data_IF_499110687465
#
_entry.id   IF_499110687465
#
_cell.length_a   1.000
_cell.length_b   1.000
_cell.length_c   1.000
_cell.angle_alpha   90.00
_cell.angle_beta   90.00
_cell.angle_gamma   90.00
#
_symmetry.space_group_name_H-M   'P 1'
#
loop_
_entity.id
_entity.type
_entity.pdbx_description
1 polymer ?
#
# COMPACT_ATOMS: atom_id res chain seq x y z
N UNK A 1 -38.61 -13.65 83.19
CA UNK A 1 -37.70 -12.20 83.57
C UNK A 1 -37.36 -13.36 85.17
N UNK A 2 -36.58 -14.53 84.93
CA UNK A 2 -34.94 -14.31 84.27
C UNK A 2 -33.92 -14.08 85.10
N UNK A 3 -34.10 -14.10 86.68
CA UNK A 3 -33.26 -14.72 87.60
C UNK A 3 -31.37 -14.86 87.11
N UNK A 4 -31.34 -13.65 87.00
CA UNK A 4 -29.69 -13.20 87.63
C UNK A 4 -29.41 -13.42 88.86
N UNK A 5 -29.95 -14.10 89.62
CA UNK A 5 -30.28 -14.48 91.24
C UNK A 5 -29.91 -15.53 91.56
N UNK A 6 -29.36 -16.41 90.84
CA UNK A 6 -29.27 -17.95 90.95
C UNK A 6 -28.06 -18.48 90.95
N UNK A 7 -26.81 -16.94 90.93
CA UNK A 7 -25.04 -17.50 91.45
C UNK A 7 -24.53 -17.76 92.87
N UNK A 8 -25.41 -17.88 93.55
CA UNK A 8 -25.36 -17.52 94.90
C UNK A 8 -26.29 -18.79 96.03
N UNK A 9 -26.62 -19.98 95.35
CA UNK A 9 -26.71 -21.00 96.33
C UNK A 9 -26.83 -22.06 95.41
N UNK A 10 -25.54 -22.46 96.07
CA UNK A 10 -24.63 -23.85 95.62
C UNK A 10 -23.38 -24.08 95.94
N UNK A 11 -22.39 -23.38 96.24
CA UNK A 11 -20.99 -23.41 96.75
C UNK A 11 -20.90 -24.97 97.28
N UNK A 12 -20.18 -25.79 97.37
CA UNK A 12 -20.24 -27.08 96.62
C UNK A 12 -20.42 -28.50 97.87
N UNK A 13 -20.64 -29.52 97.46
CA UNK A 13 -20.91 -30.37 98.02
C UNK A 13 -20.28 -31.83 97.41
N UNK A 14 -19.00 -31.82 97.77
CA UNK A 14 -17.99 -32.49 98.03
C UNK A 14 -18.27 -33.97 96.90
N UNK A 15 -17.44 -34.29 96.30
CA UNK A 15 -17.10 -35.84 95.27
C UNK A 15 -18.08 -36.05 94.16
N UNK A 16 -17.50 -34.90 93.19
CA UNK A 16 -17.15 -35.55 91.82
C UNK A 16 -16.20 -35.69 91.20
N UNK A 17 -15.58 -37.58 91.68
CA UNK A 17 -14.63 -38.10 90.97
C UNK A 17 -14.71 -37.74 89.30
N UNK A 18 -14.32 -36.76 88.54
CA UNK A 18 -14.20 -36.64 87.47
C UNK A 18 -12.88 -37.56 87.16
N UNK A 19 -12.85 -38.50 87.37
CA UNK A 19 -12.12 -39.91 86.34
C UNK A 19 -11.29 -38.99 85.18
N UNK A 20 -10.11 -38.24 85.42
CA UNK A 20 -9.49 -37.75 84.09
C UNK A 20 -9.36 -39.55 83.03
N UNK A 21 -10.50 -39.58 82.29
CA UNK A 21 -9.97 -40.55 81.10
C UNK A 21 -9.08 -39.87 80.40
N UNK A 22 -7.64 -40.00 80.18
CA UNK A 22 -6.59 -40.18 79.43
C UNK A 22 -7.53 -40.73 78.41
N UNK A 23 -8.07 -39.82 77.28
CA UNK A 23 -7.79 -40.61 76.22
C UNK A 23 -6.56 -40.53 75.37
N UNK A 24 -5.52 -41.69 75.54
CA UNK A 24 -4.95 -41.17 74.70
C UNK A 24 -4.73 -41.09 73.25
N UNK A 25 -4.26 -39.87 73.02
CA UNK A 25 -4.66 -39.58 71.57
C UNK A 25 -3.44 -40.09 70.79
N UNK A 26 -4.10 -41.14 70.33
CA UNK A 26 -3.53 -42.34 69.84
C UNK A 26 -2.49 -41.80 68.51
N UNK A 27 -1.47 -42.24 68.30
CA UNK A 27 -0.53 -41.62 66.97
C UNK A 27 -1.94 -41.13 65.89
N UNK A 28 -2.63 -41.88 65.72
CA UNK A 28 -3.30 -41.96 64.55
C UNK A 28 -3.91 -40.36 64.74
N UNK A 29 -4.91 -39.77 65.68
CA UNK A 29 -5.10 -38.46 65.83
C UNK A 29 -4.74 -37.44 65.16
N UNK A 30 -2.95 -37.30 66.06
CA UNK A 30 -2.09 -36.49 66.17
C UNK A 30 -1.21 -36.41 64.59
N UNK A 31 -1.21 -37.84 63.83
CA UNK A 31 -1.39 -37.83 62.27
C UNK A 31 -2.35 -37.10 61.33
N UNK A 32 -3.24 -37.46 61.68
CA UNK A 32 -4.52 -37.25 61.15
C UNK A 32 -4.79 -35.29 61.28
N UNK A 33 -4.56 -34.78 62.45
CA UNK A 33 -4.40 -33.12 62.42
C UNK A 33 -3.43 -32.69 61.75
N UNK A 34 -2.19 -33.67 62.13
CA UNK A 34 -1.06 -32.76 60.75
C UNK A 34 -1.16 -33.24 59.66
N UNK A 35 -2.02 -34.38 59.01
CA UNK A 35 -2.29 -34.41 57.76
C UNK A 35 -3.42 -33.50 57.44
N UNK A 36 -4.03 -33.18 57.77
CA UNK A 36 -5.24 -31.93 57.86
C UNK A 36 -4.56 -30.66 57.64
N UNK A 37 -3.72 -30.32 58.66
CA UNK A 37 -2.76 -28.75 58.68
C UNK A 37 -1.73 -28.83 57.37
N UNK A 38 -1.08 -30.04 56.93
CA UNK A 38 -0.37 -30.09 55.96
C UNK A 38 -1.10 -29.91 54.59
N UNK A 39 -2.44 -30.48 54.65
CA UNK A 39 -2.82 -30.32 53.32
C UNK A 39 -3.49 -29.28 52.09
N UNK A 40 -3.06 -28.27 52.68
CA UNK A 40 -3.38 -26.68 51.63
C UNK A 40 -2.61 -26.73 51.82
N UNK A 41 -1.14 -26.91 51.98
CA UNK A 41 0.49 -26.77 51.75
C UNK A 41 0.65 -27.85 50.50
N UNK A 42 0.50 -28.85 50.05
CA UNK A 42 0.50 -29.91 50.00
C UNK A 42 -0.22 -29.22 48.55
N UNK A 43 -1.38 -29.17 48.42
CA UNK A 43 -2.47 -28.69 47.33
C UNK A 43 -1.83 -27.39 46.92
N UNK A 44 -1.25 -26.52 47.96
CA UNK A 44 -1.00 -25.13 46.59
C UNK A 44 0.34 -25.46 46.37
N UNK A 45 1.44 -26.27 46.74
CA UNK A 45 2.53 -26.62 45.95
C UNK A 45 2.30 -27.71 44.61
N UNK A 46 1.29 -28.29 44.48
CA UNK A 46 0.92 -29.28 43.22
C UNK A 46 0.39 -28.15 42.32
N UNK A 47 -1.15 -27.52 42.80
CA UNK A 47 -1.67 -25.54 42.16
C UNK A 47 -0.45 -25.01 41.69
N UNK A 48 0.67 -24.93 42.38
CA UNK A 48 2.32 -24.10 41.61
C UNK A 48 2.39 -24.89 40.80
N UNK A 49 3.01 -25.96 40.99
CA UNK A 49 3.87 -26.72 40.03
C UNK A 49 2.94 -27.06 38.66
N UNK A 50 1.09 -27.14 38.90
CA UNK A 50 0.92 -27.05 37.28
C UNK A 50 0.77 -25.68 36.70
N UNK A 51 0.22 -24.87 37.89
CA UNK A 51 0.38 -23.33 36.79
C UNK A 51 1.90 -23.19 36.71
N UNK A 52 2.92 -23.85 36.99
CA UNK A 52 4.11 -23.19 36.74
C UNK A 52 4.47 -24.07 34.99
N UNK A 53 3.60 -25.36 34.94
CA UNK A 53 3.75 -25.82 33.56
C UNK A 53 3.08 -25.43 32.36
N UNK A 54 1.56 -25.13 32.97
CA UNK A 54 0.82 -23.95 32.21
C UNK A 54 1.25 -22.76 31.78
N UNK A 55 1.87 -21.94 32.71
CA UNK A 55 2.69 -21.04 32.26
C UNK A 55 4.01 -21.27 31.14
N UNK A 56 4.57 -22.37 30.93
CA UNK A 56 5.88 -22.43 30.61
C UNK A 56 4.81 -22.66 28.92
N UNK A 57 4.09 -23.52 29.19
CA UNK A 57 3.13 -23.72 27.32
C UNK A 57 2.64 -22.70 27.07
N UNK A 58 2.02 -21.73 27.94
CA UNK A 58 1.18 -20.11 27.62
C UNK A 58 2.60 -19.51 26.71
N UNK A 59 3.74 -18.96 27.70
CA UNK A 59 4.79 -18.34 27.23
C UNK A 59 5.63 -19.01 26.05
N UNK A 60 5.77 -20.25 25.67
CA UNK A 60 6.14 -20.46 23.90
C UNK A 60 4.80 -20.53 22.91
N UNK A 61 3.69 -20.80 23.67
CA UNK A 61 2.82 -20.38 22.43
C UNK A 61 2.59 -19.03 22.59
N UNK A 62 2.59 -18.09 23.10
CA UNK A 62 2.71 -16.42 23.07
C UNK A 62 3.62 -16.01 22.36
N UNK A 63 5.25 -16.14 22.69
CA UNK A 63 6.25 -16.20 21.62
C UNK A 63 5.80 -16.49 20.53
N UNK A 64 5.79 -17.86 19.75
CA UNK A 64 5.29 -18.37 18.93
C UNK A 64 4.44 -17.39 17.76
N UNK A 65 2.99 -17.22 18.68
CA UNK A 65 2.35 -16.07 17.85
C UNK A 65 2.85 -14.80 17.57
N UNK A 66 3.66 -14.26 18.92
CA UNK A 66 4.38 -13.06 18.57
C UNK A 66 5.11 -12.96 17.39
N UNK A 67 6.13 -13.75 17.22
CA UNK A 67 6.75 -13.88 16.09
C UNK A 67 6.62 -14.64 14.67
N UNK A 68 5.16 -14.91 14.71
CA UNK A 68 4.29 -15.39 13.69
C UNK A 68 4.00 -13.48 13.00
N UNK A 69 3.39 -12.89 14.01
CA UNK A 69 2.44 -11.76 13.88
C UNK A 69 3.44 -10.52 14.01
N UNK A 70 4.84 -10.54 14.31
CA UNK A 70 6.18 -9.47 13.27
C UNK A 70 6.43 -9.98 11.97
N UNK A 71 6.35 -11.01 12.12
CA UNK A 71 6.61 -11.82 10.58
C UNK A 71 5.54 -11.35 9.54
N UNK A 72 4.27 -11.56 9.83
CA UNK A 72 2.98 -10.91 9.21
C UNK A 72 3.08 -9.70 9.11
N UNK A 73 3.15 -8.47 9.88
CA UNK A 73 3.38 -7.01 9.81
C UNK A 73 4.64 -6.99 9.05
N UNK A 74 5.80 -7.31 9.15
CA UNK A 74 6.70 -7.10 8.47
C UNK A 74 6.72 -7.19 6.96
N UNK A 75 6.39 -8.29 6.57
CA UNK A 75 5.75 -8.43 5.24
C UNK A 75 4.73 -7.33 4.71
N UNK A 76 3.59 -7.26 5.65
CA UNK A 76 2.10 -6.03 4.86
C UNK A 76 3.25 -5.33 5.07
N UNK A 77 3.90 -4.76 5.55
CA UNK A 77 4.28 -3.45 5.25
C UNK A 77 5.92 -3.20 4.69
N UNK A 78 6.16 -4.54 4.21
CA UNK A 78 7.39 -4.98 3.12
C UNK A 78 6.54 -4.56 2.01
N UNK A 79 4.72 -5.60 1.90
CA UNK A 79 4.46 -5.52 0.06
C UNK A 79 3.79 -4.42 0.11
N UNK A 80 2.73 -3.11 1.21
CA UNK A 80 2.47 -1.86 1.01
C UNK A 80 3.31 -0.91 0.68
N UNK A 81 4.78 -0.94 1.09
CA UNK A 81 6.11 -0.31 0.63
C UNK A 81 6.25 -0.28 -0.92
N UNK A 82 6.07 -1.38 -1.19
CA UNK A 82 6.84 -2.02 -2.62
C UNK A 82 5.70 -1.13 -3.70
N UNK A 83 4.47 -1.51 -3.30
CA UNK A 83 3.11 -0.92 -4.07
C UNK A 83 3.12 0.69 -4.08
N UNK A 84 3.22 0.92 -2.52
CA UNK A 84 3.44 2.73 -2.80
C UNK A 84 4.27 3.11 -3.89
N UNK A 85 5.39 2.52 -3.93
CA UNK A 85 6.66 3.17 -4.91
C UNK A 85 6.25 2.72 -6.06
N UNK A 86 5.74 1.64 -6.49
CA UNK A 86 5.14 1.10 -8.34
C UNK A 86 4.33 2.04 -8.51
N UNK A 87 2.95 2.06 -7.40
CA UNK A 87 2.07 3.90 -7.58
C UNK A 87 2.60 4.74 -8.18
N UNK A 88 3.75 5.34 -7.31
CA UNK A 88 4.12 6.17 -7.55
C UNK A 88 5.16 6.42 -9.04
N UNK A 89 5.80 5.42 -9.36
CA UNK A 89 6.19 5.44 -10.71
C UNK A 89 5.31 5.37 -11.70
N UNK A 90 4.23 4.59 -11.75
CA UNK A 90 3.40 5.06 -12.65
C UNK A 90 2.75 6.05 -12.73
N UNK A 91 2.45 6.55 -11.76
CA UNK A 91 1.85 8.02 -11.70
C UNK A 91 2.89 9.24 -12.30
N UNK A 92 4.30 8.65 -12.10
CA UNK A 92 5.14 9.99 -13.09
C UNK A 92 5.65 9.79 -14.25
N UNK A 93 5.12 8.23 -15.06
CA UNK A 93 5.52 7.75 -16.41
C UNK A 93 4.07 8.39 -16.83
N UNK A 94 2.70 8.32 -16.11
CA UNK A 94 1.36 9.04 -16.75
C UNK A 94 1.41 10.52 -16.86
N UNK A 95 2.21 11.01 -15.82
CA UNK A 95 2.85 12.61 -16.04
C UNK A 95 3.48 12.56 -17.17
N UNK A 96 4.64 12.34 -17.51
CA UNK A 96 5.57 12.20 -18.42
C UNK A 96 5.03 12.02 -19.69
N UNK A 97 3.89 11.03 -20.05
CA UNK A 97 3.70 10.82 -21.52
C UNK A 97 1.87 11.86 -21.41
N UNK A 98 2.03 12.39 -20.95
CA UNK A 98 1.29 13.55 -21.23
C UNK A 98 1.96 14.74 -21.61
N UNK A 99 3.28 15.05 -20.97
CA UNK A 99 3.39 16.16 -20.92
C UNK A 99 4.40 16.60 -22.31
N UNK A 100 4.66 14.98 -22.58
CA UNK A 100 5.08 14.97 -24.17
C UNK A 100 4.26 14.76 -25.32
N UNK A 101 3.37 14.20 -25.01
CA UNK A 101 2.26 14.20 -25.60
C UNK A 101 1.71 15.49 -26.09
N UNK A 102 1.65 16.32 -25.39
CA UNK A 102 1.10 17.89 -25.32
C UNK A 102 2.38 18.64 -26.04
N UNK A 103 3.89 18.39 -25.71
CA UNK A 103 4.79 18.93 -26.14
C UNK A 103 5.07 18.77 -28.20
N UNK A 104 4.57 17.47 -28.36
CA UNK A 104 4.52 16.83 -29.16
C UNK A 104 3.22 17.85 -30.64
N UNK A 105 2.55 17.69 -29.88
CA UNK A 105 0.86 18.47 -30.24
C UNK A 105 1.57 19.97 -30.22
N UNK A 106 2.02 20.87 -29.45
CA UNK A 106 2.48 21.98 -30.28
C UNK A 106 3.78 22.07 -30.77
N UNK A 107 4.85 21.02 -30.80
CA UNK A 107 5.86 21.25 -32.06
C UNK A 107 4.97 20.78 -33.86
N UNK A 108 4.43 19.72 -34.07
CA UNK A 108 3.30 19.51 -34.80
C UNK A 108 2.52 20.94 -35.22
N UNK A 109 2.07 21.55 -34.53
CA UNK A 109 1.00 22.83 -34.93
C UNK A 109 2.52 23.93 -35.77
N UNK A 110 3.49 24.10 -35.01
CA UNK A 110 4.37 25.01 -35.17
C UNK A 110 5.11 24.36 -36.17
N UNK A 111 5.63 23.31 -36.76
CA UNK A 111 6.00 22.39 -38.00
C UNK A 111 5.27 23.33 -38.90
N UNK A 112 3.60 22.33 -38.85
CA UNK A 112 3.05 22.50 -39.97
C UNK A 112 2.37 24.07 -40.53
N UNK A 113 2.45 24.68 -39.51
CA UNK A 113 2.47 26.68 -39.82
C UNK A 113 3.82 27.10 -40.62
N UNK A 114 5.14 27.05 -40.20
CA UNK A 114 5.94 27.19 -40.72
C UNK A 114 6.55 26.35 -42.06
N UNK A 115 5.72 25.19 -42.64
CA UNK A 115 6.08 24.85 -43.55
C UNK A 115 4.83 25.42 -44.35
N UNK A 116 3.57 25.75 -44.05
CA UNK A 116 2.45 26.45 -44.92
C UNK A 116 3.61 28.51 -45.23
N UNK A 117 4.15 28.54 -44.15
CA UNK A 117 4.93 29.88 -44.58
C UNK A 117 5.93 30.32 -45.59
N UNK A 118 6.43 28.77 -45.29
CA UNK A 118 7.62 28.84 -46.22
C UNK A 118 7.37 28.38 -47.04
N UNK A 119 6.07 27.81 -47.88
CA UNK A 119 5.77 27.28 -49.26
C UNK A 119 5.09 28.81 -49.47
N UNK A 120 4.43 29.64 -48.92
CA UNK A 120 3.63 30.77 -49.13
C UNK A 120 4.85 31.73 -50.05
N UNK A 121 5.59 31.77 -49.68
CA UNK A 121 6.69 32.57 -49.76
C UNK A 121 7.81 32.04 -50.71
N UNK A 122 7.94 30.94 -51.24
CA UNK A 122 9.06 29.97 -52.01
C UNK A 122 9.17 30.52 -53.19
N UNK A 123 8.14 31.26 -54.22
CA UNK A 123 8.71 31.72 -55.09
C UNK A 123 8.53 33.58 -55.30
N UNK A 124 8.95 33.83 -54.66
CA UNK A 124 8.57 35.50 -53.60
C UNK A 124 10.27 35.94 -53.35
N UNK A 125 11.08 37.22 -54.02
CA UNK A 125 12.49 37.18 -54.24
C UNK A 125 11.92 38.56 -53.43
N UNK A 126 11.08 38.87 -53.32
CA UNK A 126 11.28 40.44 -52.22
C UNK A 126 12.27 40.27 -50.80
N UNK A 127 12.72 41.06 -50.31
CA UNK A 127 13.60 41.06 -49.41
C UNK A 127 12.44 40.22 -48.05
N UNK A 128 11.69 41.48 -47.75
CA UNK A 128 10.48 40.54 -47.20
C UNK A 128 10.25 39.30 -47.13
N UNK A 129 9.68 38.52 -48.34
CA UNK A 129 9.31 37.04 -48.54
C UNK A 129 10.90 36.13 -48.45
N UNK A 130 12.20 36.80 -48.91
CA UNK A 130 13.40 35.23 -48.19
C UNK A 130 13.47 35.59 -46.71
N UNK A 131 13.17 37.39 -45.63
CA UNK A 131 13.25 37.26 -44.50
C UNK A 131 12.04 35.96 -43.91
N UNK A 132 11.00 35.66 -44.27
CA UNK A 132 10.06 35.20 -43.89
C UNK A 132 10.40 33.43 -44.20
N UNK A 133 11.11 33.36 -45.27
CA UNK A 133 11.11 32.13 -45.43
C UNK A 133 12.51 31.69 -44.94
N UNK A 134 13.36 32.54 -44.89
CA UNK A 134 14.67 31.69 -43.67
C UNK A 134 13.97 31.59 -42.40
N UNK A 135 13.47 32.38 -41.54
CA UNK A 135 12.96 32.57 -40.42
C UNK A 135 12.06 30.72 -40.15
N UNK A 136 11.11 30.85 -41.21
CA UNK A 136 10.37 29.36 -41.34
C UNK A 136 11.42 27.93 -41.84
N UNK A 137 12.36 28.25 -42.19
CA UNK A 137 13.54 27.45 -42.44
C UNK A 137 14.17 26.74 -41.47
N UNK A 138 14.07 28.04 -40.19
CA UNK A 138 15.22 27.98 -39.17
C UNK A 138 14.20 27.49 -38.20
N UNK A 139 12.69 27.60 -37.79
CA UNK A 139 11.48 27.03 -37.41
C UNK A 139 11.84 25.37 -37.94
N UNK A 140 11.37 25.04 -38.99
CA UNK A 140 11.75 24.17 -39.72
C UNK A 140 12.35 22.72 -39.13
N UNK A 141 13.85 23.55 -39.16
CA UNK A 141 14.77 22.75 -38.66
C UNK A 141 14.84 22.62 -37.02
N UNK A 142 14.79 23.36 -36.02
CA UNK A 142 14.30 23.53 -34.71
C UNK A 142 13.65 22.78 -34.34
N UNK A 143 12.16 22.44 -34.79
CA UNK A 143 11.06 22.13 -34.15
C UNK A 143 11.08 20.63 -34.74
N UNK A 144 11.73 20.20 -36.11
CA UNK A 144 11.74 18.96 -36.32
C UNK A 144 12.51 17.74 -35.22
N UNK A 145 13.79 18.66 -35.09
CA UNK A 145 14.61 17.88 -33.94
C UNK A 145 13.58 18.03 -32.61
N UNK A 146 13.09 19.07 -32.41
CA UNK A 146 12.23 18.79 -30.88
C UNK A 146 11.49 17.53 -31.29
N UNK A 147 10.26 17.70 -32.04
CA UNK A 147 9.68 17.09 -32.84
C UNK A 147 10.02 15.17 -32.04
N UNK A 148 11.36 14.54 -32.97
CA UNK A 148 11.80 13.49 -32.76
C UNK A 148 12.32 13.44 -31.51
N UNK A 149 12.65 14.22 -30.86
CA UNK A 149 13.04 13.84 -29.39
C UNK A 149 11.65 13.72 -28.86
N UNK A 150 10.75 14.14 -28.67
CA UNK A 150 9.55 13.79 -27.74
C UNK A 150 8.62 12.64 -28.33
N UNK A 151 9.00 12.36 -29.61
CA UNK A 151 8.25 11.18 -30.50
C UNK A 151 9.23 10.05 -29.42
N UNK A 152 10.81 9.83 -29.65
CA UNK A 152 11.69 9.39 -29.05
C UNK A 152 11.49 8.73 -27.43
N UNK A 153 11.05 10.01 -26.51
CA UNK A 153 10.17 10.22 -25.35
C UNK A 153 9.19 9.46 -25.15
N UNK A 154 8.29 9.57 -25.66
CA UNK A 154 6.74 8.91 -26.03
C UNK A 154 6.95 7.47 -26.13
N UNK A 155 7.93 7.22 -26.78
CA UNK A 155 8.49 5.47 -27.39
C UNK A 155 8.90 4.57 -26.28
N UNK A 156 9.67 5.68 -25.74
CA UNK A 156 10.12 5.32 -24.22
C UNK A 156 9.58 4.27 -22.83
N UNK A 157 8.22 4.85 -22.72
CA UNK A 157 7.28 4.59 -21.98
C UNK A 157 6.03 3.44 -22.45
N UNK A 158 6.28 2.88 -23.64
CA UNK A 158 5.18 1.97 -24.49
C UNK A 158 5.75 0.98 -24.54
N UNK A 159 4.76 -0.01 -24.29
CA UNK A 159 4.97 -1.03 -24.51
C UNK A 159 4.55 -1.63 -25.65
N UNK A 160 5.10 -2.08 -26.84
CA UNK A 160 4.93 -2.18 -28.04
C UNK A 160 4.14 -3.89 -28.32
N UNK A 161 3.96 -4.70 -27.13
CA UNK A 161 3.26 -5.57 -26.90
C UNK A 161 2.13 -5.66 -26.58
N UNK A 162 1.67 -4.40 -25.87
CA UNK A 162 0.14 -4.05 -26.04
C UNK A 162 -0.20 -3.54 -27.14
N UNK A 163 -1.24 -3.84 -27.31
CA UNK A 163 -2.28 -3.11 -28.59
C UNK A 163 -2.78 -1.75 -28.53
N UNK A 164 -2.95 -1.41 -27.38
CA UNK A 164 -3.56 0.11 -27.04
C UNK A 164 -2.55 1.09 -27.23
N UNK A 165 -0.98 0.62 -26.89
CA UNK A 165 0.15 1.19 -26.87
C UNK A 165 1.06 0.97 -28.40
N UNK A 166 0.54 0.01 -28.71
CA UNK A 166 0.52 0.43 -30.13
C UNK A 166 -0.14 1.08 -31.17
N UNK A 167 -1.33 0.97 -30.81
CA UNK A 167 -2.47 1.61 -31.82
C UNK A 167 -1.93 3.19 -31.23
N UNK A 168 -1.86 3.31 -30.38
CA UNK A 168 -0.86 4.95 -29.77
C UNK A 168 0.16 5.77 -30.80
N UNK A 169 0.97 4.68 -30.67
CA UNK A 169 2.23 5.03 -30.93
C UNK A 169 2.01 5.28 -32.76
N UNK A 170 1.04 4.01 -33.54
CA UNK A 170 0.84 4.18 -35.13
C UNK A 170 0.31 5.83 -35.00
N UNK A 171 -0.64 6.29 -34.22
CA UNK A 171 -1.24 7.47 -34.52
C UNK A 171 0.00 8.54 -34.09
N UNK A 172 1.12 8.54 -33.33
CA UNK A 172 1.54 9.49 -33.60
C UNK A 172 2.50 9.15 -34.36
N UNK A 173 2.93 8.49 -35.41
CA UNK A 173 3.68 8.03 -36.14
C UNK A 173 3.09 8.65 -37.75
N UNK A 174 1.61 8.50 -37.14
CA UNK A 174 0.84 9.05 -38.44
C UNK A 174 0.86 10.58 -38.29
N UNK A 175 0.54 11.12 -37.09
CA UNK A 175 1.09 12.59 -36.91
C UNK A 175 1.93 13.31 -37.26
N UNK A 176 2.91 12.46 -37.13
CA UNK A 176 4.32 13.13 -37.42
C UNK A 176 4.91 12.88 -38.81
N UNK A 177 4.25 11.88 -39.52
CA UNK A 177 4.23 11.79 -41.06
C UNK A 177 3.86 13.13 -41.65
N UNK A 178 2.46 13.29 -40.86
CA UNK A 178 1.45 14.22 -41.37
C UNK A 178 2.14 15.36 -41.49
N UNK A 179 2.76 16.13 -40.71
CA UNK A 179 3.57 17.26 -40.54
C UNK A 179 4.87 17.20 -41.29
N UNK A 180 5.67 16.53 -41.47
CA UNK A 180 7.13 16.30 -41.82
C UNK A 180 6.97 16.23 -43.63
N UNK A 181 5.76 15.98 -43.90
CA UNK A 181 5.51 15.64 -45.27
C UNK A 181 4.68 16.59 -45.54
N UNK A 182 4.35 17.76 -45.13
CA UNK A 182 3.32 18.83 -45.14
C UNK A 182 1.96 18.16 -45.53
N UNK A 183 1.54 17.13 -45.55
CA UNK A 183 0.35 17.10 -46.48
C UNK A 183 -1.03 16.97 -45.34
N UNK A 184 -1.94 17.69 -46.23
CA UNK A 184 -3.54 18.39 -45.99
C UNK A 184 -3.98 19.05 -45.40
N UNK A 185 -4.79 19.47 -44.75
CA UNK A 185 -5.26 20.94 -43.58
C UNK A 185 -5.05 20.61 -42.54
N UNK A 186 -5.25 22.39 -41.99
CA UNK A 186 -5.41 22.34 -40.45
C UNK A 186 -6.35 21.70 -40.01
N UNK A 187 -7.33 21.58 -40.31
CA UNK A 187 -8.30 20.74 -39.92
C UNK A 187 -8.25 19.21 -40.01
N UNK A 188 -7.55 18.53 -40.50
CA UNK A 188 -7.09 17.31 -40.36
C UNK A 188 -6.04 16.67 -39.84
N UNK A 189 -4.98 18.38 -39.62
CA UNK A 189 -4.07 18.26 -38.24
C UNK A 189 -4.59 17.85 -37.20
N UNK A 190 -5.45 18.82 -36.64
CA UNK A 190 -6.61 18.82 -35.19
C UNK A 190 -7.31 17.49 -35.65
N UNK A 191 -7.53 17.27 -36.51
CA UNK A 191 -8.73 15.95 -36.26
C UNK A 191 -7.57 14.79 -35.82
N UNK A 192 -6.10 14.77 -36.17
CA UNK A 192 -5.69 13.57 -36.06
C UNK A 192 -4.63 13.92 -34.15
N UNK A 193 -4.84 15.20 -33.87
CA UNK A 193 -4.28 15.87 -32.89
C UNK A 193 -5.35 15.15 -31.80
N UNK A 194 -6.29 15.16 -31.99
CA UNK A 194 -7.98 15.06 -31.24
C UNK A 194 -7.69 13.76 -30.78
N UNK A 195 -7.25 13.04 -32.00
CA UNK A 195 -7.29 11.42 -32.22
C UNK A 195 -6.23 10.73 -30.97
N UNK A 196 -5.13 11.06 -31.33
CA UNK A 196 -4.30 10.89 -30.68
C UNK A 196 -3.79 11.44 -28.46
N UNK A 197 -4.89 12.58 -28.82
CA UNK A 197 -5.05 12.80 -27.48
C UNK A 197 -6.25 11.84 -26.76
N UNK A 198 -6.94 11.79 -27.14
CA UNK A 198 -8.06 10.65 -26.87
C UNK A 198 -7.46 9.40 -26.45
N UNK A 199 -6.27 8.90 -27.63
CA UNK A 199 -5.62 7.43 -27.28
C UNK A 199 -4.83 7.71 -26.01
N UNK A 200 -3.88 9.08 -25.32
CA UNK A 200 -3.82 9.06 -24.53
C UNK A 200 -4.05 9.21 -23.17
N UNK A 201 -5.05 9.67 -23.32
CA UNK A 201 -5.64 10.00 -22.45
C UNK A 201 -6.84 8.84 -21.48
N UNK A 202 -7.13 7.37 -22.52
CA UNK A 202 -7.29 6.31 -22.57
C UNK A 202 -6.29 5.44 -21.93
N UNK A 203 -5.22 5.26 -22.36
CA UNK A 203 -3.74 4.43 -21.81
C UNK A 203 -3.74 5.11 -20.63
N UNK A 204 -3.61 6.49 -19.67
CA UNK A 204 -3.34 6.70 -18.93
C UNK A 204 -4.81 6.60 -17.98
N UNK A 205 -6.04 6.88 -18.20
CA UNK A 205 -7.25 6.06 -17.30
C UNK A 205 -6.81 4.45 -17.20
N UNK A 206 -6.51 3.66 -17.96
CA UNK A 206 -6.23 2.31 -18.46
C UNK A 206 -5.26 1.88 -17.28
N UNK A 207 -3.83 2.73 -17.02
CA UNK A 207 -3.13 2.35 -16.58
C UNK A 207 -3.22 2.98 -14.82
N UNK A 208 -3.90 3.82 -14.75
CA UNK A 208 -4.47 4.33 -13.52
C UNK A 208 -5.77 3.38 -12.32
N UNK A 209 -6.42 2.81 -13.24
CA UNK A 209 -7.74 1.68 -13.03
C UNK A 209 -6.45 0.17 -12.99
N UNK A 210 -5.48 -0.01 -13.46
CA UNK A 210 -5.08 -1.53 -12.81
C UNK A 210 -4.62 -0.94 -11.75
N UNK A 211 -3.63 -0.11 -11.48
CA UNK A 211 -3.17 0.82 -9.84
C UNK A 211 -4.36 0.48 -8.81
N UNK A 212 -5.46 1.03 -9.02
CA UNK A 212 -6.87 1.20 -8.29
C UNK A 212 -7.47 -0.45 -7.83
N UNK A 213 -7.28 -1.21 -8.98
CA UNK A 213 -7.50 -2.79 -8.80
C UNK A 213 -6.40 -3.65 -7.75
N UNK A 214 -5.21 -3.35 -8.24
CA UNK A 214 -3.92 -3.64 -7.30
C UNK A 214 -4.16 -3.49 -5.55
N UNK A 215 -4.59 -2.07 -5.46
CA UNK A 215 -4.87 -1.72 -4.19
C UNK A 215 -5.70 -3.01 -3.46
N UNK A 216 -6.89 -2.88 -4.07
CA UNK A 216 -7.74 -3.46 -3.44
C UNK A 216 -8.08 -4.98 -3.74
N UNK A 217 -7.07 -5.53 -4.23
CA UNK A 217 -6.50 -6.42 -3.81
C UNK A 217 -5.90 -7.11 -2.79
N UNK A 218 -5.24 -6.03 -2.28
CA UNK A 218 -4.30 -6.67 -0.72
C UNK A 218 -5.29 -5.99 0.48
N UNK A 219 -6.54 -5.32 0.18
CA UNK A 219 -7.36 -5.01 1.32
C UNK A 219 -8.13 -6.17 1.73
N UNK A 220 -8.24 -6.93 1.40
CA UNK A 220 -9.46 -7.98 0.84
C UNK A 220 -8.09 -9.17 2.25
#
# INVERSE_FOLDING_TARGET
MDIIHLLEVLNPLKNVVTIKIDNDKGLFTTIAEFLIAMAPTLIAVIAMWYSYKQFKISLRSQSEQFRLGLKQQTNALKINTQLATEIELVKDECKVLRESYVALVDYTSILYGSHLEYKQHSENTSEYAIEHRDKAYENIKTYTNKLLQERMLILSYLNIENREEEEFLDCINGLVNFVVKSNGTAADLGTLQAHGANLCFALIKNKRQAILCLVETITD
#
